data_IF_946375145462
#
_entry.id   IF_946375145462
#
_cell.length_a   1.000
_cell.length_b   1.000
_cell.length_c   1.000
_cell.angle_alpha   90.00
_cell.angle_beta   90.00
_cell.angle_gamma   90.00
#
_symmetry.space_group_name_H-M   'P 1'
#
loop_
_entity.id
_entity.type
_entity.pdbx_description
1 polymer ?
#
# COMPACT_ATOMS: atom_id res chain seq x y z
N UNK A 1 3.23 -35.60 11.53
CA UNK A 1 3.63 -34.63 10.88
C UNK A 1 2.29 -33.76 10.83
N UNK A 2 2.26 -32.71 11.30
CA UNK A 2 1.24 -31.88 11.20
C UNK A 2 2.28 -30.16 11.71
N UNK A 3 3.23 -30.10 10.54
CA UNK A 3 3.96 -28.35 10.73
C UNK A 3 3.04 -27.13 10.12
N UNK A 4 2.97 -26.99 11.49
CA UNK A 4 2.20 -25.15 11.21
C UNK A 4 2.40 -24.76 9.86
N UNK A 5 1.12 -24.63 9.35
CA UNK A 5 0.88 -23.79 8.69
C UNK A 5 0.47 -22.22 8.63
N UNK A 6 1.51 -21.11 9.54
CA UNK A 6 1.40 -20.26 9.50
C UNK A 6 1.15 -19.37 8.66
N UNK A 7 0.16 -18.76 7.82
CA UNK A 7 0.45 -18.13 7.05
C UNK A 7 0.90 -16.64 7.14
N UNK A 8 2.42 -16.91 6.35
CA UNK A 8 3.50 -15.79 6.82
C UNK A 8 2.46 -14.37 6.08
N UNK A 9 2.10 -12.98 6.94
CA UNK A 9 1.46 -12.36 6.38
C UNK A 9 2.41 -11.90 5.30
N UNK A 10 3.22 -12.27 4.64
CA UNK A 10 4.66 -11.76 4.06
C UNK A 10 3.54 -12.44 2.58
N UNK A 11 2.59 -13.20 2.09
CA UNK A 11 1.87 -13.55 1.04
C UNK A 11 0.57 -13.41 0.67
N UNK A 12 0.66 -11.82 1.34
CA UNK A 12 -0.61 -10.86 0.80
C UNK A 12 -0.41 -10.95 -0.59
N UNK A 13 -0.94 -11.13 -1.59
CA UNK A 13 -0.81 -10.67 -3.32
C UNK A 13 -0.89 -9.48 -3.26
N UNK A 14 -0.13 -8.72 -4.31
CA UNK A 14 -0.20 -6.94 -4.35
C UNK A 14 -1.45 -6.70 -4.58
N UNK A 15 -2.11 -5.37 -4.06
CA UNK A 15 -3.23 -4.95 -4.11
C UNK A 15 -4.23 -5.19 -5.51
N UNK A 16 -3.16 -5.13 -6.62
CA UNK A 16 -3.70 -5.24 -7.95
C UNK A 16 -3.87 -6.70 -8.44
N UNK A 17 -3.38 -8.22 -7.54
CA UNK A 17 -3.89 -9.35 -8.13
C UNK A 17 -5.42 -10.17 -7.23
N UNK A 18 -5.64 -9.32 -6.16
CA UNK A 18 -7.11 -9.38 -5.68
C UNK A 18 -8.10 -9.52 -6.22
N UNK A 19 -8.58 -9.19 -7.61
CA UNK A 19 -9.66 -9.47 -8.02
C UNK A 19 -9.85 -8.78 -9.56
N UNK A 20 -8.82 -7.98 -9.76
CA UNK A 20 -8.92 -7.25 -11.21
C UNK A 20 -10.10 -6.10 -10.96
N UNK A 21 -10.01 -5.80 -10.11
CA UNK A 21 -11.64 -4.61 -9.80
C UNK A 21 -10.95 -3.90 -9.05
N UNK A 22 -9.57 -3.99 -8.44
CA UNK A 22 -8.94 -2.43 -7.67
C UNK A 22 -8.74 -1.44 -8.09
N UNK A 23 -8.98 -0.34 -7.77
CA UNK A 23 -9.42 0.87 -7.54
C UNK A 23 -8.01 1.48 -7.18
N UNK A 24 -7.17 2.64 -7.35
CA UNK A 24 -5.75 3.24 -7.05
C UNK A 24 -7.39 4.10 -5.77
N UNK A 25 -6.56 4.28 -4.62
CA UNK A 25 -7.18 4.83 -3.53
C UNK A 25 -7.49 6.42 -3.36
N UNK A 26 -6.46 7.21 -4.49
CA UNK A 26 -6.06 8.19 -4.50
C UNK A 26 -6.81 9.02 -5.34
N UNK A 27 -6.92 8.07 -6.74
CA UNK A 27 -7.89 8.70 -8.11
C UNK A 27 -8.92 7.93 -8.60
N UNK A 28 -9.10 6.27 -7.87
CA UNK A 28 -10.29 5.70 -8.39
C UNK A 28 -10.04 4.80 -9.48
N UNK A 29 -9.16 5.14 -10.59
CA UNK A 29 -8.94 4.53 -11.85
C UNK A 29 -8.56 2.94 -11.25
N UNK A 30 -9.24 2.11 -12.16
CA UNK A 30 -8.83 0.83 -12.43
C UNK A 30 -7.66 0.72 -13.09
N UNK A 31 -6.53 -0.29 -12.42
CA UNK A 31 -5.53 -0.82 -13.03
C UNK A 31 -4.90 0.31 -14.27
N UNK A 32 -4.29 1.37 -14.46
CA UNK A 32 -3.55 2.12 -15.25
C UNK A 32 -2.43 1.05 -15.81
N UNK A 33 -1.49 0.08 -14.71
CA UNK A 33 -0.71 -0.11 -14.66
C UNK A 33 -0.27 -1.26 -13.70
N UNK A 34 -0.02 -2.44 -14.41
CA UNK A 34 0.22 -3.45 -13.40
C UNK A 34 1.80 -3.48 -12.32
N UNK A 35 1.28 -2.81 -11.27
CA UNK A 35 2.34 -2.32 -10.65
C UNK A 35 2.25 -1.46 -9.50
N UNK A 36 2.18 -2.31 -8.04
CA UNK A 36 1.92 -1.51 -6.92
C UNK A 36 3.20 0.13 -6.77
N UNK A 37 2.54 0.61 -5.56
CA UNK A 37 4.05 1.32 -5.06
C UNK A 37 3.17 1.85 -3.82
N UNK A 38 4.17 1.66 -3.24
CA UNK A 38 3.64 1.97 -1.65
C UNK A 38 4.49 3.33 -1.09
N UNK A 39 3.80 3.69 -0.04
CA UNK A 39 4.51 5.33 0.73
C UNK A 39 5.56 4.28 1.36
N UNK A 40 6.73 4.91 1.56
CA UNK A 40 7.83 4.33 2.27
C UNK A 40 7.40 4.84 3.81
N UNK A 41 6.08 6.01 4.22
CA UNK A 41 5.77 6.40 5.79
C UNK A 41 4.72 5.89 6.33
N UNK A 42 3.49 5.67 4.97
CA UNK A 42 2.69 4.83 5.82
C UNK A 42 1.93 3.65 5.06
N UNK A 43 3.11 2.93 4.48
CA UNK A 43 2.93 1.61 3.31
C UNK A 43 1.32 1.23 3.02
N UNK A 44 0.90 2.71 2.52
CA UNK A 44 -0.42 2.64 1.94
C UNK A 44 0.00 2.42 0.31
N UNK A 45 -0.50 1.69 -0.16
CA UNK A 45 -0.86 1.21 -1.84
C UNK A 45 -1.11 2.22 -2.50
N UNK A 46 -0.71 2.69 -3.45
CA UNK A 46 -0.86 3.86 -4.54
C UNK A 46 -0.65 3.25 -6.35
N UNK A 47 -1.11 4.20 -7.09
CA UNK A 47 -0.45 3.90 -8.35
C UNK A 47 0.41 4.49 -8.83
N UNK A 48 1.35 4.18 -9.11
CA UNK A 48 2.67 4.81 -10.29
C UNK A 48 2.20 6.35 -10.26
N UNK A 49 1.24 6.63 -10.63
CA UNK A 49 0.64 8.27 -11.12
C UNK A 49 0.59 9.37 -9.68
N UNK A 50 0.00 8.73 -8.80
CA UNK A 50 -0.45 9.30 -7.47
C UNK A 50 0.57 8.83 -6.80
N UNK A 51 1.75 7.90 -6.65
CA UNK A 51 2.63 7.74 -5.62
C UNK A 51 3.31 8.87 -5.66
N UNK A 52 4.03 9.70 -6.21
CA UNK A 52 4.74 10.60 -6.10
C UNK A 52 3.76 11.99 -5.26
N UNK A 53 2.69 12.04 -5.49
CA UNK A 53 1.59 13.36 -4.62
C UNK A 53 1.56 12.29 -3.59
N UNK A 54 1.10 11.50 -3.07
CA UNK A 54 0.86 10.75 -2.23
C UNK A 54 2.10 10.84 -1.23
N UNK A 55 3.38 10.71 -1.78
CA UNK A 55 4.15 10.17 -0.48
C UNK A 55 4.88 11.76 -0.41
N UNK A 56 4.62 12.75 -1.04
CA UNK A 56 4.22 14.42 -0.37
C UNK A 56 3.33 14.55 0.74
N UNK A 57 1.98 13.86 0.51
CA UNK A 57 1.10 14.44 1.17
C UNK A 57 1.04 13.69 2.50
N UNK A 58 1.42 12.45 2.23
CA UNK A 58 1.68 11.25 3.69
C UNK A 58 3.11 12.44 4.70
N UNK A 59 1.79 12.98 5.73
CA UNK A 59 2.88 13.59 6.66
C UNK A 59 2.99 12.24 7.25
N UNK A 60 4.61 12.05 8.31
CA UNK A 60 4.64 11.31 9.08
C UNK A 60 4.04 11.87 10.35
N UNK A 61 2.56 11.95 10.34
CA UNK A 61 1.88 12.31 11.53
C UNK A 61 1.57 10.88 12.54
N UNK A 62 2.77 10.69 13.07
CA UNK A 62 3.09 9.09 13.48
C UNK A 62 3.74 9.61 14.98
N UNK A 63 4.73 10.15 15.01
CA UNK A 63 5.62 10.46 16.49
C UNK A 63 6.21 11.66 16.86
N UNK A 64 6.20 13.05 16.21
CA UNK A 64 7.31 14.05 17.08
C UNK A 64 5.66 15.04 17.66
N UNK A 65 5.03 14.43 18.49
CA UNK A 65 4.13 15.30 19.48
C UNK A 65 4.20 14.62 20.72
N UNK A 66 5.27 13.90 21.48
CA UNK A 66 5.37 13.46 22.68
C UNK A 66 6.73 13.65 23.36
N UNK A 67 7.85 14.88 22.82
CA UNK A 67 8.57 15.23 24.40
C UNK A 67 9.18 16.80 23.71
N UNK A 68 7.76 17.92 24.46
CA UNK A 68 8.52 19.13 24.83
C UNK A 68 7.79 19.06 25.91
#
# INVERSE_FOLDING_TARGET
MAEHDRPSVADAPPWWLHGGTEECPHCGQLYHLETERRCGACDSPSCAHCHAAHERDCSPSGEEARDR
#
